data_IF_329944492123
#
_entry.id   IF_329944492123
#
_cell.length_a   1.000
_cell.length_b   1.000
_cell.length_c   1.000
_cell.angle_alpha   90.00
_cell.angle_beta   90.00
_cell.angle_gamma   90.00
#
_symmetry.space_group_name_H-M   'P 1'
#
loop_
_entity.id
_entity.type
_entity.pdbx_description
1 polymer ?
#
# COMPACT_ATOMS: atom_id res chain seq x y z
N UNK A 1 1.17 -63.92 -21.77
CA UNK A 1 0.16 -63.25 -21.12
C UNK A 1 0.68 -63.10 -19.10
N UNK A 2 1.18 -61.80 -19.34
CA UNK A 2 1.59 -61.13 -18.12
C UNK A 2 1.41 -59.36 -18.35
N UNK A 3 0.14 -59.15 -17.37
CA UNK A 3 0.11 -57.64 -17.88
C UNK A 3 0.51 -56.25 -16.90
N UNK A 4 1.21 -55.82 -17.36
CA UNK A 4 1.77 -54.50 -17.32
C UNK A 4 0.67 -53.67 -16.32
N UNK A 5 0.47 -53.99 -15.09
CA UNK A 5 -0.47 -52.34 -14.29
C UNK A 5 0.65 -51.43 -14.76
N UNK A 6 -0.04 -50.01 -15.20
CA UNK A 6 -0.02 -48.95 -15.19
C UNK A 6 -0.79 -48.23 -13.77
N UNK A 7 0.46 -48.06 -13.39
CA UNK A 7 0.21 -47.89 -11.46
C UNK A 7 -0.44 -46.19 -12.29
N UNK A 8 -1.83 -45.85 -12.10
CA UNK A 8 -2.32 -44.69 -12.42
C UNK A 8 -2.08 -43.89 -10.87
N UNK A 9 -0.76 -42.38 -10.98
CA UNK A 9 -0.85 -41.88 -10.14
C UNK A 9 -1.74 -41.12 -10.24
N UNK A 10 -2.73 -41.34 -9.48
CA UNK A 10 -3.90 -40.26 -9.06
C UNK A 10 -3.26 -38.97 -8.14
N UNK A 11 -3.73 -37.34 -9.54
CA UNK A 11 -2.97 -36.53 -8.86
C UNK A 11 -3.74 -36.23 -7.23
N UNK A 12 -2.77 -36.34 -6.26
CA UNK A 12 -2.80 -35.89 -5.29
C UNK A 12 -3.54 -34.19 -5.45
N UNK A 13 -4.97 -33.84 -5.09
CA UNK A 13 -5.53 -33.18 -4.83
C UNK A 13 -5.40 -32.12 -3.87
N UNK A 14 -4.29 -31.61 -3.90
CA UNK A 14 -3.29 -30.74 -3.01
C UNK A 14 -4.77 -29.66 -2.81
N UNK A 15 -4.95 -29.76 -1.20
CA UNK A 15 -6.57 -28.42 -0.80
C UNK A 15 -5.94 -27.40 -0.90
N UNK A 16 -6.03 -26.38 -1.81
CA UNK A 16 -5.72 -24.92 -2.41
C UNK A 16 -5.01 -24.14 -1.49
N UNK A 17 -5.84 -23.97 -0.39
CA UNK A 17 -5.29 -23.21 1.01
C UNK A 17 -4.35 -23.85 1.85
N UNK A 18 -4.33 -25.31 2.35
CA UNK A 18 -3.04 -25.80 2.79
C UNK A 18 -1.44 -25.08 2.34
N UNK A 19 -1.59 -25.63 1.28
CA UNK A 19 -0.07 -26.05 0.49
C UNK A 19 0.57 -24.14 0.62
N UNK A 20 -0.76 -23.40 0.18
CA UNK A 20 -0.85 -21.78 0.12
C UNK A 20 0.26 -21.40 1.72
N UNK A 21 -0.48 -21.28 2.96
CA UNK A 21 0.19 -21.03 3.97
C UNK A 21 1.41 -21.78 4.37
N UNK A 22 1.44 -23.22 3.93
CA UNK A 22 2.52 -23.68 4.45
C UNK A 22 3.91 -23.34 3.61
N UNK A 23 3.35 -22.94 2.20
CA UNK A 23 5.08 -22.38 1.47
C UNK A 23 5.18 -20.96 1.76
N UNK A 24 4.12 -20.30 2.17
CA UNK A 24 4.12 -18.80 2.54
C UNK A 24 5.27 -18.53 3.74
N UNK A 25 4.72 -19.61 5.03
CA UNK A 25 5.71 -19.77 6.12
C UNK A 25 7.15 -20.18 6.15
N UNK A 26 7.11 -20.70 5.10
CA UNK A 26 8.66 -21.53 4.50
C UNK A 26 9.35 -20.29 3.77
N UNK A 27 9.10 -19.15 3.34
CA UNK A 27 9.83 -17.95 2.88
C UNK A 27 10.00 -17.45 4.04
N UNK A 28 11.18 -17.12 4.64
CA UNK A 28 11.79 -16.42 5.45
C UNK A 28 11.49 -15.09 5.56
N UNK A 29 11.68 -14.35 4.08
CA UNK A 29 11.82 -12.90 3.97
C UNK A 29 9.99 -12.48 3.85
N UNK A 30 9.48 -13.52 3.23
CA UNK A 30 7.85 -13.06 3.70
C UNK A 30 7.61 -13.19 4.62
N UNK A 31 7.76 -14.15 5.37
CA UNK A 31 7.53 -14.48 7.53
C UNK A 31 7.61 -13.29 7.66
N UNK A 32 8.69 -12.44 7.28
CA UNK A 32 9.64 -11.31 8.22
C UNK A 32 8.89 -9.46 7.91
N UNK A 33 8.80 -9.51 6.22
CA UNK A 33 7.57 -8.88 5.90
C UNK A 33 6.55 -8.75 6.90
N UNK A 34 5.68 -9.94 6.00
CA UNK A 34 4.39 -10.11 6.96
C UNK A 34 4.68 -9.20 8.72
N UNK A 35 5.69 -9.98 9.37
CA UNK A 35 5.53 -9.53 10.68
C UNK A 35 5.39 -7.85 11.11
N UNK A 36 6.71 -7.46 10.32
CA UNK A 36 6.95 -6.08 10.67
C UNK A 36 5.72 -5.31 10.00
N UNK A 37 4.70 -5.70 8.81
CA UNK A 37 3.78 -5.06 8.71
C UNK A 37 2.52 -5.33 10.29
N UNK A 38 2.29 -6.42 10.41
CA UNK A 38 1.58 -6.85 11.09
C UNK A 38 2.05 -5.67 12.49
N UNK A 39 3.31 -5.39 13.15
CA UNK A 39 4.04 -4.66 13.54
C UNK A 39 3.44 -3.41 13.64
N UNK A 40 3.60 -2.33 12.60
CA UNK A 40 3.47 -1.45 12.29
C UNK A 40 1.51 -1.34 12.07
N UNK A 41 0.93 -1.95 11.53
CA UNK A 41 -0.63 -2.01 11.61
C UNK A 41 -0.71 -1.67 12.96
N UNK A 42 -0.60 -2.63 13.92
CA UNK A 42 -0.87 -2.55 15.80
C UNK A 42 -0.48 -1.44 16.17
N UNK A 43 1.32 -0.81 15.72
CA UNK A 43 1.62 0.55 15.95
C UNK A 43 0.31 1.93 15.81
N UNK A 44 0.20 1.95 14.68
CA UNK A 44 -0.71 2.43 13.76
C UNK A 44 -2.76 2.54 14.53
N UNK A 45 -2.92 1.38 15.10
CA UNK A 45 -4.41 1.21 15.75
C UNK A 45 -3.78 1.33 17.35
N UNK A 46 -2.85 0.93 17.86
CA UNK A 46 -3.04 1.48 19.00
C UNK A 46 -1.96 2.82 19.54
N UNK A 47 -1.96 3.99 18.38
CA UNK A 47 -0.65 5.06 18.40
C UNK A 47 -1.32 6.00 19.47
N UNK A 48 -3.34 6.03 19.89
CA UNK A 48 -3.37 7.03 21.10
C UNK A 48 -2.73 6.16 22.49
N UNK A 49 -3.00 4.62 22.55
CA UNK A 49 -2.38 3.92 23.89
C UNK A 49 -1.17 4.34 24.12
N UNK A 50 0.03 3.86 23.00
CA UNK A 50 1.29 4.63 22.57
C UNK A 50 1.81 5.50 23.52
N UNK A 51 0.59 6.72 22.90
CA UNK A 51 1.26 8.01 22.96
C UNK A 51 0.64 8.25 24.49
N UNK A 52 -0.28 7.20 25.12
CA UNK A 52 -0.78 7.72 26.69
C UNK A 52 0.37 7.09 27.24
N UNK A 53 1.18 5.81 27.08
CA UNK A 53 2.27 5.31 27.68
C UNK A 53 3.13 5.85 27.66
N UNK A 54 3.42 6.83 26.40
CA UNK A 54 4.67 7.44 27.12
C UNK A 54 4.33 9.17 27.36
N UNK A 55 3.17 9.37 27.94
CA UNK A 55 2.28 10.17 28.79
C UNK A 55 2.66 11.38 27.90
N UNK A 56 2.63 11.75 26.10
CA UNK A 56 2.80 12.95 25.49
C UNK A 56 2.08 12.52 24.51
N UNK A 57 1.36 14.09 24.08
CA UNK A 57 0.65 14.11 22.72
C UNK A 57 1.14 14.66 21.88
N UNK A 58 1.53 13.78 20.79
CA UNK A 58 1.70 14.69 19.29
C UNK A 58 1.21 15.45 18.93
N UNK A 59 0.26 16.66 19.87
CA UNK A 59 -0.83 17.65 19.42
C UNK A 59 0.16 18.77 20.40
N UNK A 60 0.47 18.36 21.40
CA UNK A 60 1.30 19.54 22.33
C UNK A 60 2.11 19.89 22.20
N UNK A 61 2.27 21.16 22.40
CA UNK A 61 4.36 22.14 22.59
C UNK A 61 4.88 21.65 23.67
N UNK A 62 5.80 21.52 23.96
CA UNK A 62 6.95 21.17 24.85
C UNK A 62 7.84 22.42 24.35
N UNK A 63 7.80 23.95 24.85
CA UNK A 63 8.90 24.58 24.61
C UNK A 63 9.79 24.86 26.02
N UNK A 64 9.69 23.92 27.15
CA UNK A 64 10.39 23.96 28.09
C UNK A 64 11.73 22.95 27.43
N UNK A 65 11.35 21.44 26.60
CA UNK A 65 12.52 20.77 25.71
C UNK A 65 13.30 21.66 25.06
N UNK A 66 13.60 22.93 24.49
CA UNK A 66 14.02 23.48 23.06
C UNK A 66 14.92 24.40 23.90
N UNK A 67 16.35 24.48 23.40
CA UNK A 67 17.02 25.21 23.81
C UNK A 67 17.49 26.77 23.06
N UNK A 68 18.39 27.59 23.53
CA UNK A 68 19.10 28.67 22.25
C UNK A 68 18.87 28.33 20.47
N UNK A 69 18.17 29.16 19.78
CA UNK A 69 17.72 29.02 18.56
C UNK A 69 16.81 27.69 18.34
N UNK A 70 16.20 27.34 19.36
CA UNK A 70 14.55 26.36 19.30
C UNK A 70 15.01 25.05 18.55
N UNK A 71 16.83 24.63 19.40
CA UNK A 71 16.87 23.22 19.19
C UNK A 71 17.06 22.73 20.15
N UNK A 72 16.64 21.22 20.30
CA UNK A 72 16.25 20.58 21.54
C UNK A 72 17.21 20.58 22.63
N UNK A 73 16.87 20.21 23.40
CA UNK A 73 17.78 20.39 24.50
C UNK A 73 18.18 19.30 24.69
N UNK A 74 19.84 18.60 24.76
CA UNK A 74 19.84 16.80 25.32
C UNK A 74 20.41 16.67 24.07
N UNK A 75 21.19 15.35 24.23
CA UNK A 75 21.88 14.35 23.81
C UNK A 75 20.61 13.91 22.44
N UNK A 76 21.30 14.27 21.57
CA UNK A 76 20.14 13.23 20.20
C UNK A 76 18.82 13.86 19.88
N UNK A 77 18.78 14.99 19.65
CA UNK A 77 17.28 15.36 19.96
C UNK A 77 16.39 15.94 20.64
N UNK A 78 16.81 15.77 22.47
CA UNK A 78 16.03 15.62 23.33
C UNK A 78 15.65 14.42 23.90
N UNK A 79 16.33 13.46 23.81
CA UNK A 79 15.91 11.64 23.60
C UNK A 79 16.20 11.58 25.35
N UNK A 80 15.15 11.27 26.17
CA UNK A 80 15.17 11.16 27.01
C UNK A 80 13.98 10.49 27.82
N UNK A 81 13.64 10.06 29.27
CA UNK A 81 12.93 9.19 30.15
C UNK A 81 11.49 10.12 29.35
N UNK A 82 11.68 11.15 28.84
CA UNK A 82 10.01 11.82 29.14
C UNK A 82 9.85 11.66 27.21
N UNK A 83 10.96 12.18 26.69
CA UNK A 83 10.89 12.34 25.33
C UNK A 83 11.61 10.95 24.48
N UNK A 84 11.04 9.82 24.47
CA UNK A 84 11.84 8.25 24.11
C UNK A 84 12.57 8.72 22.36
N UNK A 85 12.15 9.67 21.44
CA UNK A 85 13.02 9.98 19.92
C UNK A 85 12.66 11.22 20.63
N UNK A 86 13.14 11.71 21.08
CA UNK A 86 13.54 13.51 21.38
C UNK A 86 11.85 14.27 20.78
N UNK A 87 12.81 15.29 20.89
CA UNK A 87 11.20 16.93 20.58
C UNK A 87 11.67 17.07 18.62
N UNK A 88 11.08 17.33 18.15
CA UNK A 88 10.96 18.06 16.66
C UNK A 88 11.17 19.43 17.52
N UNK A 89 12.30 19.74 16.64
CA UNK A 89 13.01 21.86 16.52
C UNK A 89 11.82 22.79 16.26
N UNK A 90 11.81 23.82 16.66
CA UNK A 90 10.76 24.53 16.49
C UNK A 90 9.54 24.74 17.82
N UNK A 91 8.87 23.23 17.53
CA UNK A 91 7.38 22.53 18.00
C UNK A 91 7.79 22.33 19.14
N UNK A 92 9.01 21.48 19.90
CA UNK A 92 9.01 20.78 21.16
C UNK A 92 7.70 19.63 21.00
N UNK A 93 7.44 19.51 19.81
CA UNK A 93 6.45 18.03 20.16
C UNK A 93 7.14 17.37 20.20
N UNK A 94 6.47 15.82 21.19
CA UNK A 94 7.08 14.93 21.03
C UNK A 94 7.10 13.63 19.81
N UNK A 95 8.69 13.20 19.55
CA UNK A 95 9.04 12.83 18.52
C UNK A 95 8.25 11.06 17.84
N UNK A 96 8.27 10.93 19.13
CA UNK A 96 8.08 9.40 19.41
C UNK A 96 6.62 9.42 19.01
N UNK A 97 5.47 10.00 19.64
CA UNK A 97 4.02 10.32 18.99
C UNK A 97 3.49 10.62 17.89
N UNK A 98 4.60 11.76 17.61
CA UNK A 98 4.32 12.00 15.83
C UNK A 98 5.01 10.87 15.06
N UNK A 99 5.69 9.99 15.06
CA UNK A 99 6.06 9.06 14.60
C UNK A 99 5.07 7.93 14.21
N UNK A 100 4.47 7.39 15.74
CA UNK A 100 3.51 7.00 15.99
C UNK A 100 2.48 7.16 15.12
N UNK A 101 1.87 8.19 15.72
CA UNK A 101 0.69 9.05 14.89
C UNK A 101 1.13 9.18 13.38
N UNK A 102 2.49 9.45 12.93
CA UNK A 102 2.74 9.28 11.45
C UNK A 102 2.43 7.99 10.56
N UNK A 103 2.38 7.09 11.38
CA UNK A 103 2.10 5.51 10.81
C UNK A 103 0.86 5.33 10.60
N UNK A 104 0.00 5.55 11.78
CA UNK A 104 -1.45 6.15 11.33
C UNK A 104 -2.13 6.66 10.13
N UNK A 105 -1.71 7.62 9.96
CA UNK A 105 -1.68 8.22 9.02
C UNK A 105 -1.28 8.25 7.30
N UNK A 106 -0.55 7.99 7.42
CA UNK A 106 0.36 7.31 5.97
C UNK A 106 -0.58 5.84 6.05
N UNK A 107 -0.61 5.21 6.52
CA UNK A 107 -1.25 3.60 6.17
C UNK A 107 -2.35 3.69 6.35
N UNK A 108 -3.30 4.66 6.35
CA UNK A 108 -4.52 4.90 6.21
C UNK A 108 -4.46 5.44 4.65
N UNK A 109 -3.90 6.49 4.40
CA UNK A 109 -3.77 6.67 3.28
C UNK A 109 -3.47 6.11 2.31
N UNK A 110 -2.23 5.58 2.30
CA UNK A 110 -1.56 4.32 1.31
C UNK A 110 -2.83 3.03 0.89
N UNK A 111 -3.37 2.61 2.23
CA UNK A 111 -4.10 1.80 2.27
C UNK A 111 -5.31 1.98 1.23
N UNK A 112 -5.60 3.20 1.94
CA UNK A 112 -7.16 3.41 1.30
C UNK A 112 -6.91 3.96 -0.03
N UNK A 113 -5.86 4.17 -0.50
CA UNK A 113 -5.77 4.67 -1.95
C UNK A 113 -5.29 3.29 -2.76
N UNK A 114 -4.61 2.72 -2.57
CA UNK A 114 -5.08 1.22 -3.14
C UNK A 114 -6.13 0.72 -2.97
N UNK A 115 -6.91 0.37 -1.90
CA UNK A 115 -8.18 -0.24 -2.04
C UNK A 115 -9.35 0.51 -3.89
N UNK A 116 -8.86 1.76 -3.87
CA UNK A 116 -9.32 2.52 -4.54
C UNK A 116 -9.10 2.60 -5.78
N UNK A 117 -7.56 2.48 -6.11
CA UNK A 117 -7.21 2.18 -7.48
C UNK A 117 -7.46 0.57 -7.61
N UNK A 118 -7.32 -0.34 -6.91
CA UNK A 118 -7.76 -1.66 -7.21
C UNK A 118 -9.21 -1.96 -7.45
N UNK A 119 -10.09 -1.41 -6.64
CA UNK A 119 -11.57 -1.71 -6.93
C UNK A 119 -11.91 -0.77 -8.31
N UNK A 120 -11.06 0.33 -8.32
CA UNK A 120 -11.54 0.52 -10.06
C UNK A 120 -10.69 0.08 -11.19
N UNK A 121 -9.39 -0.42 -10.74
CA UNK A 121 -8.81 -1.15 -12.03
C UNK A 121 -9.75 -2.48 -12.13
N UNK A 122 -10.02 -3.39 -11.55
CA UNK A 122 -10.52 -4.58 -11.22
C UNK A 122 -11.93 -4.60 -12.27
N UNK A 123 -13.06 -3.40 -11.89
CA UNK A 123 -13.68 -3.38 -12.34
C UNK A 123 -13.93 -3.06 -13.74
N UNK A 124 -13.22 -1.67 -14.16
CA UNK A 124 -12.62 -1.60 -15.43
C UNK A 124 -11.76 -2.52 -16.02
N UNK A 125 -10.83 -3.24 -15.82
CA UNK A 125 -10.06 -4.37 -16.35
C UNK A 125 -10.71 -5.50 -17.05
N UNK A 126 -11.40 -5.96 -16.20
CA UNK A 126 -12.57 -7.01 -16.13
C UNK A 126 -13.42 -6.65 -17.42
N UNK A 127 -14.43 -5.77 -16.95
CA UNK A 127 -15.43 -5.08 -18.11
C UNK A 127 -14.52 -5.23 -19.85
N UNK A 128 -13.59 -4.13 -19.38
CA UNK A 128 -12.88 -3.81 -21.03
C UNK A 128 -12.33 -5.58 -21.77
N UNK A 129 -11.70 -6.78 -20.69
CA UNK A 129 -11.29 -7.24 -21.43
C UNK A 129 -12.33 -8.75 -21.45
N UNK A 130 -13.39 -8.63 -21.23
CA UNK A 130 -14.56 -9.75 -21.26
C UNK A 130 -15.68 -8.87 -21.99
N UNK A 131 -16.11 -7.42 -22.42
CA UNK A 131 -16.71 -7.22 -23.69
C UNK A 131 -15.81 -6.83 -24.71
N UNK A 132 -14.60 -6.74 -24.10
CA UNK A 132 -13.52 -6.30 -25.91
C UNK A 132 -14.31 -5.18 -26.93
N UNK A 133 -13.87 -5.37 -28.12
CA UNK A 133 -14.64 -4.57 -28.98
C UNK A 133 -13.95 -2.81 -28.65
N UNK A 134 -15.27 -2.07 -28.79
CA UNK A 134 -14.98 -0.88 -28.35
C UNK A 134 -14.29 -0.36 -27.02
N UNK A 135 -15.35 -0.98 -26.50
CA UNK A 135 -15.39 -0.90 -24.52
C UNK A 135 -13.66 -0.83 -24.41
N UNK A 136 -13.00 -1.91 -24.65
CA UNK A 136 -11.42 -1.88 -24.89
C UNK A 136 -10.57 -1.39 -25.35
N UNK A 137 -11.08 -0.60 -26.25
CA UNK A 137 -10.21 0.34 -27.28
C UNK A 137 -10.57 1.77 -26.39
N UNK A 138 -11.08 2.25 -25.98
CA UNK A 138 -11.68 3.23 -24.85
C UNK A 138 -10.99 3.40 -23.40
N UNK A 139 -11.10 2.51 -22.92
CA UNK A 139 -10.23 1.92 -21.88
C UNK A 139 -8.76 2.09 -21.82
N UNK A 140 -8.19 1.52 -23.14
CA UNK A 140 -6.74 1.53 -23.51
C UNK A 140 -6.14 2.86 -23.76
N UNK A 141 -7.24 3.71 -24.63
CA UNK A 141 -7.10 5.20 -24.87
C UNK A 141 -7.24 5.90 -23.62
N UNK A 142 -7.67 6.01 -22.87
CA UNK A 142 -8.30 6.70 -21.20
C UNK A 142 -7.00 6.20 -20.69
N UNK A 143 -6.73 5.37 -20.21
CA UNK A 143 -5.44 4.49 -19.53
C UNK A 143 -4.06 5.13 -20.56
N UNK A 144 -4.47 5.28 -21.69
CA UNK A 144 -2.97 6.26 -22.41
C UNK A 144 -2.85 7.53 -22.10
N UNK A 145 -4.12 8.02 -21.80
CA UNK A 145 -4.02 9.77 -21.33
C UNK A 145 -3.80 9.79 -20.10
N UNK A 146 -4.27 8.97 -19.25
CA UNK A 146 -3.60 9.12 -17.79
C UNK A 146 -1.74 8.33 -17.51
N UNK A 147 -1.58 7.93 -18.29
CA UNK A 147 -0.16 7.53 -18.16
C UNK A 147 0.78 8.74 -18.13
N UNK A 148 0.32 9.34 -19.78
CA UNK A 148 1.04 10.72 -20.28
C UNK A 148 0.83 11.80 -19.08
N UNK A 149 -0.54 11.48 -18.07
CA UNK A 149 -0.57 12.73 -17.78
C UNK A 149 0.47 12.91 -16.53
N UNK A 150 0.81 14.77 -16.32
CA UNK A 150 1.80 14.59 -14.74
C UNK A 150 1.15 14.75 -14.08
N UNK A 151 0.50 13.60 -12.98
CA UNK A 151 -0.08 13.33 -11.87
C UNK A 151 0.20 14.37 -10.60
N UNK A 152 1.48 14.60 -10.13
CA UNK A 152 2.01 15.25 -8.90
C UNK A 152 1.28 16.17 -9.30
N UNK A 153 1.75 17.26 -10.64
CA UNK A 153 1.21 18.39 -10.78
C UNK A 153 -0.45 19.12 -10.29
N UNK A 154 -1.04 17.70 -10.98
CA UNK A 154 -2.14 17.99 -11.12
C UNK A 154 -3.06 17.75 -9.15
N UNK A 155 -1.86 17.16 -8.48
CA UNK A 155 -2.11 16.68 -7.09
C UNK A 155 -1.83 18.28 -6.46
N UNK A 156 -0.90 18.64 -6.87
CA UNK A 156 -0.26 19.90 -6.18
C UNK A 156 -1.38 21.05 -6.45
N UNK A 157 -1.86 21.10 -7.95
CA UNK A 157 -2.74 22.36 -8.37
C UNK A 157 -4.18 22.10 -7.08
N UNK A 158 -4.85 20.84 -7.07
CA UNK A 158 -5.71 20.50 -6.55
C UNK A 158 -5.71 21.06 -5.44
N UNK A 159 -4.70 20.59 -4.30
CA UNK A 159 -4.36 21.05 -2.75
C UNK A 159 -4.63 22.56 -2.77
N UNK A 160 -4.11 23.18 -4.28
CA UNK A 160 -3.95 24.79 -3.89
C UNK A 160 -5.67 25.16 -3.88
N UNK A 161 -6.47 25.01 -4.60
CA UNK A 161 -7.91 25.40 -5.24
C UNK A 161 -8.54 25.04 -4.69
N UNK A 162 -8.75 23.58 -3.87
CA UNK A 162 -9.46 23.24 -3.09
C UNK A 162 -9.55 23.57 -1.55
N UNK A 163 -10.65 24.06 -1.12
CA UNK A 163 -10.95 24.82 0.06
C UNK A 163 -9.95 24.01 1.51
N UNK A 164 -9.83 24.87 2.14
CA UNK A 164 -8.90 24.06 3.63
C UNK A 164 -9.84 23.47 4.24
N UNK A 165 -11.29 23.75 4.22
CA UNK A 165 -12.34 22.64 4.93
C UNK A 165 -12.62 21.17 3.92
N UNK A 166 -12.34 21.12 3.30
CA UNK A 166 -12.17 19.51 2.53
C UNK A 166 -11.28 19.05 3.08
N UNK A 167 -11.77 17.41 3.99
CA UNK A 167 -10.82 16.96 4.58
C UNK A 167 -9.13 15.97 3.54
N UNK A 168 -8.07 16.81 3.29
CA UNK A 168 -6.95 16.75 2.58
C UNK A 168 -6.57 15.49 2.90
N UNK A 169 -6.34 14.61 3.29
CA UNK A 169 -6.30 13.02 3.31
C UNK A 169 -7.10 12.50 2.01
N UNK A 170 -8.73 12.57 2.85
CA UNK A 170 -9.43 12.08 1.41
C UNK A 170 -9.20 12.37 0.37
N UNK A 171 -8.96 13.69 0.21
CA UNK A 171 -8.50 14.28 -1.24
C UNK A 171 -7.26 13.31 -1.74
N UNK A 172 -6.53 13.74 -0.99
CA UNK A 172 -5.00 12.55 -1.39
C UNK A 172 -5.24 11.10 -1.63
N UNK A 173 -5.98 10.51 -0.74
CA UNK A 173 -6.88 8.99 -1.41
C UNK A 173 -7.20 9.19 -2.50
N UNK A 174 -8.48 9.96 -3.06
CA UNK A 174 -8.77 9.78 -3.91
C UNK A 174 -8.17 10.10 -5.73
N UNK A 175 -6.96 11.34 -5.07
CA UNK A 175 -6.47 11.33 -6.68
C UNK A 175 -5.44 10.49 -6.45
N UNK A 176 -4.56 10.09 -5.48
CA UNK A 176 -3.55 8.86 -5.66
C UNK A 176 -4.46 7.62 -6.19
N UNK A 177 -5.43 7.23 -5.25
CA UNK A 177 -6.31 6.00 -6.09
C UNK A 177 -6.76 6.06 -7.25
N UNK A 178 -7.10 7.14 -7.82
CA UNK A 178 -7.47 7.61 -9.35
C UNK A 178 -6.81 7.24 -10.21
N UNK A 179 -5.31 8.19 -9.84
CA UNK A 179 -4.01 7.93 -11.06
C UNK A 179 -3.31 6.46 -10.55
N UNK A 180 -3.89 5.63 -9.64
CA UNK A 180 -3.89 4.02 -9.54
C UNK A 180 -4.18 3.00 -10.60
N UNK A 181 -5.41 3.46 -10.37
CA UNK A 181 -6.13 2.25 -11.04
C UNK A 181 -5.94 1.54 -12.61
N UNK A 182 -5.01 2.52 -13.84
CA UNK A 182 -4.43 2.14 -15.19
C UNK A 182 -4.15 1.19 -15.44
N UNK A 183 -2.41 0.86 -14.36
CA UNK A 183 -1.86 -0.15 -14.25
C UNK A 183 -2.72 -1.37 -13.85
N UNK A 184 -3.32 -1.47 -12.47
CA UNK A 184 -3.98 -2.83 -12.38
C UNK A 184 -4.99 -3.06 -13.56
N UNK A 185 -5.99 -2.09 -14.05
CA UNK A 185 -6.75 -2.38 -14.97
C UNK A 185 -6.13 -2.88 -16.30
N UNK A 186 -4.78 -2.68 -16.50
CA UNK A 186 -4.02 -3.36 -18.00
C UNK A 186 -3.49 -4.71 -17.58
N UNK A 187 -3.58 -4.77 -16.22
CA UNK A 187 -3.07 -6.55 -15.74
C UNK A 187 -4.48 -7.05 -15.85
N UNK A 188 -5.32 -6.50 -15.14
CA UNK A 188 -6.56 -7.61 -14.90
C UNK A 188 -7.41 -7.62 -16.49
N UNK A 189 -7.08 -6.53 -17.18
CA UNK A 189 -7.65 -7.01 -18.76
C UNK A 189 -6.94 -7.99 -19.51
N UNK A 190 -6.17 -7.76 -19.54
CA UNK A 190 -5.05 -9.02 -19.63
C UNK A 190 -4.75 -10.45 -19.33
N UNK A 191 -4.99 -10.67 -18.53
CA UNK A 191 -5.64 -11.97 -17.59
C UNK A 191 -6.77 -12.47 -18.03
N UNK A 192 -8.14 -11.26 -17.91
CA UNK A 192 -9.25 -11.29 -18.62
C UNK A 192 -9.41 -11.93 -19.91
N UNK A 193 -8.68 -11.55 -20.42
CA UNK A 193 -9.08 -12.15 -21.85
C UNK A 193 -7.85 -13.04 -22.38
N UNK A 194 -7.23 -13.67 -21.40
CA UNK A 194 -7.23 -15.27 -21.57
C UNK A 194 -7.93 -16.33 -21.24
N UNK A 195 -8.49 -15.82 -19.91
CA UNK A 195 -9.78 -16.37 -19.02
C UNK A 195 -10.95 -16.73 -19.72
N UNK A 196 -11.50 -15.35 -20.29
CA UNK A 196 -12.49 -15.49 -21.25
C UNK A 196 -12.51 -16.66 -22.27
N UNK A 197 -11.49 -17.33 -22.99
CA UNK A 197 -11.44 -18.61 -23.90
C UNK A 197 -11.06 -19.72 -23.07
N UNK A 198 -11.46 -19.83 -21.49
CA UNK A 198 -11.66 -20.88 -21.30
C UNK A 198 -12.63 -21.83 -21.45
N UNK A 199 -12.44 -23.04 -21.60
CA UNK A 199 -13.72 -24.09 -21.65
C UNK A 199 -14.81 -23.96 -20.20
N UNK A 200 -14.40 -23.69 -19.24
CA UNK A 200 -15.63 -23.32 -18.21
C UNK A 200 -16.30 -22.34 -18.73
N UNK A 201 -15.34 -21.02 -18.77
CA UNK A 201 -16.36 -20.18 -19.03
C UNK A 201 -17.27 -20.19 -20.39
N UNK A 202 -16.72 -20.88 -21.68
CA UNK A 202 -17.20 -21.29 -22.97
C UNK A 202 -18.70 -22.05 -22.25
N UNK A 203 -18.77 -23.11 -21.40
CA UNK A 203 -19.53 -23.75 -21.07
C UNK A 203 -20.85 -22.78 -20.20
N UNK A 204 -20.32 -22.44 -19.11
CA UNK A 204 -21.30 -21.43 -18.64
C UNK A 204 -22.15 -20.40 -18.87
N UNK A 205 -21.31 -19.58 -20.73
CA UNK A 205 -22.29 -19.19 -21.80
C UNK A 205 -23.31 -19.97 -22.62
N UNK A 206 -22.46 -21.04 -22.54
CA UNK A 206 -23.86 -22.23 -23.15
C UNK A 206 -25.08 -22.53 -22.43
N UNK A 207 -24.70 -22.58 -21.16
CA UNK A 207 -25.68 -23.00 -20.12
C UNK A 207 -26.79 -21.54 -19.81
N UNK A 208 -26.27 -20.28 -20.87
CA UNK A 208 -27.32 -19.48 -20.35
C UNK A 208 -26.82 -18.06 -19.49
N UNK A 209 -25.72 -18.20 -18.95
CA UNK A 209 -25.07 -17.69 -17.57
C UNK A 209 -24.36 -16.03 -18.51
N UNK A 210 -25.50 -14.92 -18.07
CA UNK A 210 -25.26 -13.83 -18.18
C UNK A 210 -24.13 -12.78 -18.10
N UNK A 211 -24.21 -11.95 -18.75
CA UNK A 211 -22.69 -11.35 -18.50
C UNK A 211 -22.00 -10.95 -17.21
N UNK A 212 -22.59 -10.41 -16.70
CA UNK A 212 -22.35 -10.09 -14.91
C UNK A 212 -21.82 -11.21 -14.11
N UNK A 213 -22.89 -12.35 -14.46
CA UNK A 213 -22.70 -13.70 -13.98
C UNK A 213 -21.68 -14.62 -14.12
N UNK A 214 -20.79 -14.44 -15.98
CA UNK A 214 -19.97 -15.08 -16.29
C UNK A 214 -18.83 -13.85 -15.44
N UNK A 215 -18.45 -12.80 -15.40
CA UNK A 215 -17.68 -11.93 -15.06
C UNK A 215 -17.61 -11.72 -13.63
N UNK A 216 -18.34 -12.43 -12.18
CA UNK A 216 -18.63 -12.32 -10.69
C UNK A 216 -18.25 -13.80 -10.19
N UNK A 217 -18.68 -14.84 -11.14
CA UNK A 217 -18.70 -16.38 -10.50
C UNK A 217 -17.63 -17.16 -11.76
N UNK A 218 -17.24 -16.76 -12.54
CA UNK A 218 -16.33 -17.64 -13.31
C UNK A 218 -14.89 -16.66 -13.64
N UNK A 219 -14.84 -15.31 -14.27
CA UNK A 219 -13.50 -14.56 -14.13
C UNK A 219 -12.91 -14.19 -12.85
N UNK A 220 -13.51 -13.36 -11.80
CA UNK A 220 -13.23 -12.73 -10.74
C UNK A 220 -12.36 -13.84 -9.60
N UNK A 221 -13.13 -15.03 -9.16
CA UNK A 221 -12.19 -16.26 -8.20
C UNK A 221 -11.48 -16.22 -9.23
N UNK A 222 -10.77 -16.64 -10.52
CA UNK A 222 -9.85 -17.04 -10.97
C UNK A 222 -8.76 -15.79 -11.12
N UNK A 223 -9.07 -14.11 -11.07
CA UNK A 223 -8.42 -13.02 -11.14
C UNK A 223 -8.12 -13.24 -9.67
N UNK A 224 -8.16 -13.94 -8.69
CA UNK A 224 -8.52 -12.75 -7.19
C UNK A 224 -6.73 -13.14 -6.88
N UNK A 225 -5.67 -14.03 -6.90
CA UNK A 225 -4.52 -14.41 -6.61
C UNK A 225 -4.03 -13.36 -7.46
N UNK A 226 -3.93 -12.94 -8.81
CA UNK A 226 -3.26 -11.80 -9.20
C UNK A 226 -4.23 -10.42 -8.68
N UNK A 227 -5.16 -10.26 -8.42
CA UNK A 227 -5.52 -8.89 -7.74
C UNK A 227 -5.13 -8.67 -6.32
N UNK A 228 -4.45 -10.13 -5.45
CA UNK A 228 -4.14 -9.53 -3.94
C UNK A 228 -2.52 -9.32 -4.61
N UNK A 229 -2.22 -9.90 -5.06
CA UNK A 229 -0.28 -9.44 -5.18
C UNK A 229 -0.11 -8.03 -5.70
N UNK A 230 -1.15 -7.99 -7.06
CA UNK A 230 -0.65 -6.55 -7.50
C UNK A 230 -1.66 -5.45 -6.01
N UNK A 231 -2.18 -5.86 -5.74
CA UNK A 231 -2.61 -4.90 -4.17
C UNK A 231 -1.42 -4.81 -3.35
N UNK A 232 -1.13 -5.97 -3.16
CA UNK A 232 0.09 -6.09 -1.94
C UNK A 232 1.57 -5.57 -2.40
N UNK A 233 2.31 -5.40 -3.44
CA UNK A 233 2.95 -4.84 -4.36
C UNK A 233 2.64 -3.12 -4.47
N UNK A 234 1.24 -2.80 -4.98
CA UNK A 234 0.81 -1.40 -5.16
C UNK A 234 1.30 -0.49 -3.72
N UNK A 235 1.02 -1.04 -2.57
CA UNK A 235 0.74 -0.14 -1.03
C UNK A 235 1.95 0.75 -0.89
N UNK A 236 3.49 -0.09 -1.31
CA UNK A 236 4.41 0.85 -0.69
C UNK A 236 4.50 1.97 -1.51
N UNK A 237 4.08 1.97 -2.92
CA UNK A 237 4.74 2.64 -4.12
C UNK A 237 3.11 4.10 -3.57
N UNK A 238 2.08 3.41 -2.95
CA UNK A 238 0.95 4.49 -2.49
C UNK A 238 1.02 5.52 -0.98
N UNK A 239 2.05 4.57 0.13
CA UNK A 239 2.43 5.03 0.85
C UNK A 239 3.48 6.50 0.65
N UNK A 240 4.64 5.92 -0.27
CA UNK A 240 5.33 6.44 -0.77
C UNK A 240 4.99 7.94 -1.71
N UNK A 241 3.50 8.05 -2.53
CA UNK A 241 3.18 8.73 -3.00
C UNK A 241 2.60 9.96 -1.68
N UNK A 242 1.60 9.22 -0.87
CA UNK A 242 1.39 10.41 0.29
C UNK A 242 2.48 11.24 1.10
N UNK A 243 3.62 10.21 1.39
CA UNK A 243 4.78 10.70 1.78
C UNK A 243 5.49 12.22 1.07
N UNK A 244 5.67 11.63 -0.41
CA UNK A 244 6.02 12.59 -1.52
C UNK A 244 5.43 14.33 -1.14
N UNK A 245 3.73 13.90 -1.02
CA UNK A 245 3.46 15.20 -1.26
C UNK A 245 3.37 15.65 0.08
N UNK A 246 3.02 14.88 1.26
CA UNK A 246 3.15 15.42 2.70
C UNK A 246 5.04 16.09 2.58
N UNK A 247 5.91 15.70 1.87
CA UNK A 247 7.25 16.52 2.24
C UNK A 247 6.90 17.83 1.35
N UNK A 248 6.51 17.57 0.23
CA UNK A 248 6.49 19.11 -0.77
C UNK A 248 5.21 20.11 -0.09
N UNK A 249 4.87 19.62 1.20
CA UNK A 249 3.68 20.66 1.88
C UNK A 249 2.20 20.76 1.41
N UNK A 250 1.84 19.57 0.53
CA UNK A 250 0.50 19.94 -0.46
C UNK A 250 -0.17 18.93 0.28
N UNK A 251 0.30 17.74 0.99
CA UNK A 251 -0.01 16.87 1.63
C UNK A 251 -1.06 17.02 2.64
N UNK A 252 -0.82 16.04 4.15
CA UNK A 252 -1.85 16.31 5.23
C UNK A 252 -1.30 17.28 5.74
N UNK A 253 -2.37 18.79 5.99
CA UNK A 253 -1.98 19.65 7.47
C UNK A 253 -1.45 19.40 8.43
N UNK A 254 -0.37 20.60 8.83
CA UNK A 254 0.14 20.48 10.23
C UNK A 254 -1.19 20.69 11.04
N UNK A 255 -1.87 20.83 11.96
CA UNK A 255 -0.65 19.53 12.89
C UNK A 255 -0.95 18.17 12.74
N UNK A 256 -1.60 17.62 12.12
CA UNK A 256 -1.46 16.19 11.45
C UNK A 256 -0.08 15.35 11.69
N UNK A 257 0.67 14.60 12.14
CA UNK A 257 1.25 13.53 11.88
C UNK A 257 1.25 12.93 10.50
N UNK A 258 2.61 12.94 9.76
CA UNK A 258 2.47 12.21 8.77
C UNK A 258 4.25 12.19 8.20
N UNK A 259 4.92 10.77 7.85
CA UNK A 259 6.03 10.64 7.68
C UNK A 259 6.92 11.55 6.88
N UNK A 260 6.28 11.85 5.61
CA UNK A 260 6.84 12.72 4.83
C UNK A 260 6.74 14.36 5.34
N UNK A 261 5.75 14.67 6.11
CA UNK A 261 6.14 15.50 6.52
C UNK A 261 7.03 16.44 7.69
N UNK A 262 7.33 15.11 8.24
CA UNK A 262 8.31 15.25 9.30
C UNK A 262 10.01 15.07 8.71
N UNK A 263 9.71 14.39 7.34
CA UNK A 263 11.27 14.22 6.68
C UNK A 263 11.66 15.77 5.93
N UNK A 264 10.37 16.30 5.45
CA UNK A 264 11.00 17.65 4.75
C UNK A 264 10.99 18.60 5.91
N UNK A 265 10.44 18.80 7.10
CA UNK A 265 10.62 19.53 8.20
C UNK A 265 12.11 19.67 8.79
N UNK A 266 12.48 17.93 8.78
CA UNK A 266 13.96 17.62 9.34
C UNK A 266 15.02 18.27 8.20
N UNK A 267 14.78 18.06 6.76
CA UNK A 267 15.86 18.85 6.33
C UNK A 267 16.94 20.12 6.64
N UNK A 268 15.78 20.76 7.32
CA UNK A 268 16.53 22.21 7.86
C UNK A 268 17.26 21.85 9.33
N UNK A 269 17.03 20.41 9.83
CA UNK A 269 17.89 20.70 10.76
C UNK A 269 18.51 19.50 11.03
N UNK A 270 18.83 18.43 10.03
CA UNK A 270 19.76 17.77 10.06
C UNK A 270 21.26 17.46 10.40
N UNK A 271 21.79 18.80 10.27
CA UNK A 271 22.73 19.00 11.24
C UNK A 271 23.42 19.26 12.21
N UNK A 272 22.23 19.82 13.28
CA UNK A 272 22.00 19.95 14.24
C UNK A 272 21.13 18.75 15.16
N UNK A 273 20.23 18.25 14.67
CA UNK A 273 19.53 17.22 14.91
C UNK A 273 18.84 15.94 14.13
N UNK A 274 20.37 15.26 13.79
CA UNK A 274 19.87 14.23 12.91
C UNK A 274 19.09 13.13 13.39
N UNK A 275 18.18 13.21 14.47
CA UNK A 275 17.44 11.86 14.65
C UNK A 275 16.03 12.54 14.52
N UNK A 276 15.53 13.49 14.58
CA UNK A 276 14.38 14.35 13.57
C UNK A 276 14.06 13.52 12.13
N UNK A 277 15.04 13.47 11.65
CA UNK A 277 15.25 12.88 10.13
C UNK A 277 15.21 10.77 10.13
N UNK A 278 16.08 10.43 11.25
CA UNK A 278 16.24 9.48 11.48
C UNK A 278 15.19 8.20 11.85
N UNK A 279 14.31 8.81 12.85
CA UNK A 279 12.88 7.93 13.05
C UNK A 279 11.74 7.94 11.99
N UNK A 280 11.11 9.11 11.10
CA UNK A 280 9.91 8.95 10.56
C UNK A 280 10.95 8.62 9.00
N UNK A 281 12.08 8.81 9.26
CA UNK A 281 12.80 7.70 7.49
C UNK A 281 12.87 6.59 7.94
N UNK A 282 13.49 6.10 8.46
CA UNK A 282 13.13 4.44 9.21
C UNK A 282 12.11 3.65 9.67
N UNK A 283 11.08 4.77 9.95
CA UNK A 283 9.70 4.13 9.65
C UNK A 283 9.39 3.41 8.83
N UNK A 284 9.44 4.57 7.79
CA UNK A 284 8.87 4.94 6.21
C UNK A 284 9.76 3.95 5.53
N UNK A 285 11.02 3.93 5.73
CA UNK A 285 12.04 2.44 4.81
C UNK A 285 11.22 0.99 5.37
N UNK A 286 11.31 0.68 6.80
CA UNK A 286 11.03 -0.66 7.20
C UNK A 286 9.59 -0.93 6.63
N UNK A 287 8.53 0.31 6.67
CA UNK A 287 6.99 -0.62 5.85
C UNK A 287 6.98 -0.79 4.70
N UNK A 288 7.79 -0.10 3.99
CA UNK A 288 7.98 -0.03 2.13
C UNK A 288 8.99 -1.66 2.06
N UNK A 289 9.80 -1.82 2.36
CA UNK A 289 10.53 -2.81 2.45
C UNK A 289 9.55 -3.77 2.77
N UNK A 290 9.31 -4.18 4.20
CA UNK A 290 8.47 -5.00 4.63
C UNK A 290 6.78 -5.32 3.67
N UNK A 291 6.41 -4.44 3.21
CA UNK A 291 5.48 -4.74 2.15
C UNK A 291 6.06 -4.96 0.67
N UNK A 292 7.06 -5.08 0.31
CA UNK A 292 7.90 -5.18 -1.23
C UNK A 292 8.23 -6.87 -0.65
N UNK A 293 8.57 -7.21 0.50
CA UNK A 293 9.43 -8.73 0.65
C UNK A 293 7.89 -9.35 1.22
N UNK A 294 6.75 -9.11 1.70
CA UNK A 294 5.58 -9.64 1.83
C UNK A 294 4.88 -9.84 0.16
N UNK A 295 4.93 -9.05 -0.63
CA UNK A 295 4.23 -9.29 -1.98
C UNK A 295 5.10 -10.05 -2.46
N UNK A 296 6.28 -9.90 -2.88
CA UNK A 296 6.89 -10.99 -3.58
C UNK A 296 6.53 -12.60 -2.93
N UNK A 297 7.20 -12.69 -1.76
CA UNK A 297 6.85 -13.67 -1.00
C UNK A 297 4.94 -14.40 -1.29
N UNK A 298 4.57 -13.11 -1.65
CA UNK A 298 2.64 -13.43 -2.03
C UNK A 298 3.16 -13.69 -3.69
N UNK A 299 3.44 -13.27 -5.02
CA UNK A 299 3.96 -13.46 -5.41
C UNK A 299 4.41 -15.04 -6.09
N UNK A 300 5.15 -15.29 -5.58
CA UNK A 300 5.95 -16.63 -5.80
C UNK A 300 4.97 -17.60 -4.84
N UNK A 301 4.23 -18.13 -4.21
CA UNK A 301 3.15 -18.26 -3.44
C UNK A 301 2.08 -18.78 -4.21
N UNK A 302 1.67 -17.55 -4.98
CA UNK A 302 0.50 -17.66 -5.92
C UNK A 302 1.04 -18.07 -7.46
N UNK A 303 2.32 -17.94 -7.72
CA UNK A 303 2.45 -18.18 -9.33
C UNK A 303 2.26 -19.59 -9.72
N UNK A 304 1.73 -20.09 -9.97
CA UNK A 304 1.63 -21.81 -10.86
C UNK A 304 2.62 -21.98 -10.94
N UNK A 305 3.79 -21.67 -12.28
CA UNK A 305 4.70 -22.01 -12.49
C UNK A 305 5.78 -22.56 -11.18
N UNK A 306 6.14 -22.07 -10.49
CA UNK A 306 7.13 -21.98 -9.49
C UNK A 306 7.50 -23.75 -8.91
N UNK A 307 6.28 -24.05 -8.79
CA UNK A 307 5.54 -25.79 -8.57
C UNK A 307 6.53 -26.73 -8.82
N UNK A 308 7.40 -26.48 -10.34
CA UNK A 308 7.83 -27.66 -11.18
C UNK A 308 9.48 -27.49 -10.99
N UNK A 309 9.85 -26.67 -10.49
CA UNK A 309 11.32 -26.80 -10.70
C UNK A 309 11.92 -26.55 -9.35
N UNK A 310 11.13 -27.23 -8.30
CA UNK A 310 12.22 -28.02 -7.18
C UNK A 310 12.52 -29.13 -6.42
#
# INVERSE_FOLDING_TARGET
MASGALTEQTPVVARPGVDFWRRLRRDRAAVAGGVIIVAFVLIALLAPVLSAVSGNNPYDYDLDALGPNTAPKGFGGGISARHWFGVEPLTGRDLFSVVVYGARTSLLVGITATVVSVALGVVIGVVAGYVGGWTDRIVSRVTDVIFGFPSLIFIIALGAIVPASFPKSFLIVLVIGFFGWPTIARVVRGQTLALKERNYVTAARASGAGPLHVMASELLPNLTATIIVFATISIPGKIGAEAALSFLGVGVPPPTPAWGRSIGDAIAWVGIDPMFLVFPGAALFLITMAFNLFGDGLRDVLDPRTGRAR
#
